data_IF_738530540685
#
_entry.id   IF_738530540685
#
_cell.length_a   1.000
_cell.length_b   1.000
_cell.length_c   1.000
_cell.angle_alpha   90.00
_cell.angle_beta   90.00
_cell.angle_gamma   90.00
#
_symmetry.space_group_name_H-M   'P 1'
#
loop_
_entity.id
_entity.type
_entity.pdbx_description
1 polymer ?
#
# COMPACT_ATOMS: atom_id res chain seq x y z
N UNK A 1 0.01 -4.39 -25.30
CA UNK A 1 1.01 -4.21 -24.76
C UNK A 1 0.88 -3.64 -23.55
N UNK A 2 1.25 -4.07 -22.39
CA UNK A 2 0.96 -3.08 -21.27
C UNK A 2 2.94 -3.01 -21.18
N UNK A 3 3.26 -1.30 -21.57
CA UNK A 3 4.25 -0.90 -21.09
C UNK A 3 4.55 -0.80 -19.55
N UNK A 4 4.30 -1.89 -18.66
CA UNK A 4 4.94 -1.69 -17.41
C UNK A 4 6.39 -1.40 -17.00
N UNK A 5 6.30 -0.67 -16.67
CA UNK A 5 7.70 -0.25 -15.97
C UNK A 5 7.88 -0.50 -14.82
N UNK A 6 8.86 -1.58 -14.03
CA UNK A 6 9.26 -1.51 -12.39
C UNK A 6 8.99 0.25 -12.25
N UNK A 7 8.01 0.76 -11.79
CA UNK A 7 8.10 1.89 -11.03
C UNK A 7 9.27 2.07 -10.34
N UNK A 8 10.35 3.46 -10.53
CA UNK A 8 11.44 3.95 -9.67
C UNK A 8 10.89 4.00 -7.93
N UNK A 9 9.46 4.19 -7.49
CA UNK A 9 9.10 4.54 -6.60
C UNK A 9 8.54 3.11 -5.93
N UNK A 10 8.22 1.85 -6.39
CA UNK A 10 7.99 0.40 -6.17
C UNK A 10 8.64 0.21 -5.08
N UNK A 11 7.99 0.06 -3.92
CA UNK A 11 9.08 -0.46 -2.90
C UNK A 11 9.20 -1.86 -3.02
N UNK A 12 8.78 -2.80 -3.66
CA UNK A 12 9.28 -3.83 -3.43
C UNK A 12 10.51 -3.94 -5.00
N UNK A 13 10.70 -3.07 -5.74
CA UNK A 13 12.09 -2.92 -6.42
C UNK A 13 13.36 -2.17 -5.72
N UNK A 14 12.86 -1.79 -4.62
CA UNK A 14 13.69 -0.34 -3.54
C UNK A 14 14.16 -1.64 -2.74
N UNK A 15 13.46 -2.43 -2.15
CA UNK A 15 13.75 -3.78 -1.19
C UNK A 15 14.67 -4.48 -2.11
N UNK A 16 14.28 -4.77 -2.89
CA UNK A 16 15.69 -5.71 -4.17
C UNK A 16 16.67 -5.60 -4.36
N UNK A 17 17.18 -4.21 -4.40
CA UNK A 17 18.05 -3.20 -4.54
C UNK A 17 18.94 -3.20 -3.64
N UNK A 18 18.15 -2.90 -2.14
CA UNK A 18 19.07 -2.68 -1.24
C UNK A 18 19.75 -4.00 -0.79
N UNK A 19 18.74 -5.24 -0.51
CA UNK A 19 19.28 -6.23 0.18
C UNK A 19 20.23 -6.80 -0.84
N UNK A 20 20.76 -6.68 -2.20
CA UNK A 20 21.34 -6.63 -3.50
C UNK A 20 22.46 -6.10 -3.17
N UNK A 21 22.74 -4.60 -2.57
CA UNK A 21 23.42 -4.01 -2.41
C UNK A 21 23.84 -4.33 -1.40
N UNK A 22 23.31 -4.73 -0.19
CA UNK A 22 23.79 -4.67 1.46
C UNK A 22 23.50 -3.27 2.33
N UNK A 23 22.87 -2.38 1.10
CA UNK A 23 22.89 -1.19 1.80
C UNK A 23 21.66 -1.33 2.57
N UNK A 24 21.60 -1.33 3.84
CA UNK A 24 20.26 -1.74 4.85
C UNK A 24 20.18 -0.85 5.54
N UNK A 25 21.40 -0.07 5.95
CA UNK A 25 21.69 0.90 7.01
C UNK A 25 20.63 1.65 7.35
N UNK A 26 19.87 2.54 6.37
CA UNK A 26 18.87 3.55 6.53
C UNK A 26 17.71 3.22 7.23
N UNK A 27 17.03 2.16 6.83
CA UNK A 27 15.63 1.14 6.89
C UNK A 27 16.08 0.58 7.84
N UNK A 28 17.23 0.13 8.29
CA UNK A 28 17.27 -0.29 9.70
C UNK A 28 16.96 0.85 10.95
N UNK A 29 17.45 1.77 11.14
CA UNK A 29 17.58 2.81 11.79
C UNK A 29 16.04 4.14 11.56
N UNK A 30 15.75 3.92 10.57
CA UNK A 30 13.98 4.34 10.24
C UNK A 30 12.96 3.18 10.88
N UNK A 31 13.31 2.07 10.89
CA UNK A 31 12.68 0.83 11.86
C UNK A 31 12.77 1.02 13.42
N UNK A 32 14.25 1.36 13.74
CA UNK A 32 14.31 1.58 15.29
C UNK A 32 13.45 2.65 15.38
N UNK A 33 13.74 3.54 14.70
CA UNK A 33 12.79 5.51 15.78
C UNK A 33 11.56 4.77 15.30
N UNK A 34 11.03 4.21 14.25
CA UNK A 34 9.50 4.44 14.09
C UNK A 34 8.63 2.84 14.69
N UNK A 35 9.48 1.56 15.01
CA UNK A 35 9.03 0.59 15.67
C UNK A 35 9.54 0.57 17.11
N UNK A 36 10.31 1.22 17.82
CA UNK A 36 11.35 1.12 18.65
C UNK A 36 10.33 0.09 19.68
N UNK A 37 11.03 -1.00 20.12
CA UNK A 37 10.40 -2.28 21.36
C UNK A 37 9.14 -2.83 20.65
N UNK A 38 8.79 -1.97 19.56
CA UNK A 38 7.63 -3.38 18.69
C UNK A 38 8.03 -4.15 17.73
N UNK A 39 6.79 -4.59 17.52
CA UNK A 39 7.09 -5.50 16.33
C UNK A 39 6.58 -5.27 15.11
N UNK A 40 8.14 -5.16 14.40
CA UNK A 40 7.90 -4.40 12.39
C UNK A 40 6.60 -5.20 11.99
N UNK A 41 5.98 -4.44 11.51
CA UNK A 41 5.12 -4.82 10.62
C UNK A 41 5.09 -4.53 9.16
N UNK A 42 4.85 -5.52 8.26
CA UNK A 42 5.18 -5.41 6.93
C UNK A 42 6.64 -6.19 6.45
N UNK A 43 6.52 -7.08 7.71
CA UNK A 43 8.31 -7.75 7.37
C UNK A 43 8.07 -9.19 6.49
N UNK A 44 8.93 -8.93 5.47
CA UNK A 44 7.97 -10.40 4.09
C UNK A 44 8.85 -11.65 4.84
N UNK A 45 9.74 -12.24 5.86
CA UNK A 45 10.41 -13.17 5.83
C UNK A 45 11.74 -12.91 6.65
N UNK A 46 12.12 -13.88 7.63
CA UNK A 46 13.13 -13.87 8.67
C UNK A 46 14.36 -13.31 7.50
N UNK A 47 14.46 -13.68 6.05
CA UNK A 47 15.52 -13.11 5.58
C UNK A 47 15.56 -12.29 5.02
N UNK A 48 14.00 -11.44 5.23
CA UNK A 48 13.82 -9.82 4.21
C UNK A 48 13.22 -8.96 6.24
N UNK A 49 14.17 -9.04 6.96
CA UNK A 49 13.49 -9.02 8.36
C UNK A 49 12.68 -7.04 8.60
N UNK A 50 13.38 -6.39 7.54
CA UNK A 50 12.88 -4.98 7.49
C UNK A 50 11.82 -4.63 6.92
N UNK A 51 10.62 -3.98 7.48
CA UNK A 51 9.25 -3.56 7.20
C UNK A 51 9.23 -3.14 5.53
N UNK A 52 8.84 -4.05 4.67
CA UNK A 52 8.56 -3.26 2.79
C UNK A 52 8.41 -1.77 2.98
N UNK A 53 7.61 -1.41 3.75
CA UNK A 53 6.84 -0.24 3.37
C UNK A 53 7.90 1.09 3.88
N UNK A 54 9.02 0.48 4.35
CA UNK A 54 10.27 2.07 5.04
C UNK A 54 11.38 1.56 3.58
N UNK A 55 11.13 0.80 3.06
CA UNK A 55 12.17 0.86 1.49
C UNK A 55 11.40 2.32 0.36
N UNK A 56 10.33 3.11 0.95
CA UNK A 56 9.38 4.12 0.19
C UNK A 56 10.46 5.28 1.15
N UNK A 57 11.36 6.36 0.74
CA UNK A 57 11.58 7.28 1.01
C UNK A 57 10.49 8.19 1.83
N UNK A 58 9.71 8.71 0.52
CA UNK A 58 8.65 9.61 0.76
C UNK A 58 7.52 9.47 1.51
N UNK A 59 7.56 8.05 1.79
CA UNK A 59 6.83 7.40 2.94
C UNK A 59 7.49 7.33 4.58
N UNK A 60 8.37 7.62 4.57
CA UNK A 60 9.33 7.25 5.59
C UNK A 60 9.39 8.58 6.22
N UNK A 61 9.82 10.01 5.44
CA UNK A 61 9.26 10.93 5.56
C UNK A 61 8.25 11.62 5.90
N UNK A 62 7.35 10.89 5.68
CA UNK A 62 5.75 11.76 6.12
C UNK A 62 5.84 10.97 7.45
N UNK A 63 5.81 9.52 7.32
CA UNK A 63 5.52 9.20 9.17
C UNK A 63 6.74 9.76 10.33
N UNK A 64 8.33 9.79 9.79
CA UNK A 64 9.06 10.69 10.87
C UNK A 64 8.48 12.13 11.72
N UNK A 65 7.27 12.65 11.25
CA UNK A 65 6.63 13.48 11.67
C UNK A 65 7.08 15.58 11.07
N UNK A 66 7.88 15.10 9.91
CA UNK A 66 7.65 16.04 9.16
C UNK A 66 6.66 17.45 9.22
N UNK A 67 7.19 18.45 9.20
CA UNK A 67 6.06 19.58 9.44
C UNK A 67 4.86 19.58 8.36
N UNK A 68 5.36 19.53 6.89
CA UNK A 68 4.86 19.32 5.23
C UNK A 68 3.47 18.24 5.64
N UNK A 69 3.61 17.17 6.81
CA UNK A 69 2.53 15.92 6.66
C UNK A 69 2.20 15.94 8.03
N UNK A 70 1.64 16.65 9.27
CA UNK A 70 1.45 17.04 10.36
C UNK A 70 0.34 15.50 10.75
N UNK A 71 -0.09 15.45 9.78
CA UNK A 71 -1.45 14.23 10.63
C UNK A 71 -0.94 13.07 9.73
N UNK A 72 0.45 12.25 9.00
CA UNK A 72 0.61 11.55 8.64
C UNK A 72 0.67 10.14 9.23
N UNK A 73 0.83 9.86 10.47
CA UNK A 73 0.91 8.92 11.71
C UNK A 73 -0.66 8.48 11.82
N UNK A 74 -1.31 9.52 11.93
CA UNK A 74 -2.80 8.94 11.71
C UNK A 74 -3.69 8.47 10.93
N UNK A 75 -3.01 9.41 10.08
CA UNK A 75 -3.63 8.79 8.65
C UNK A 75 -3.02 7.39 8.11
N UNK A 76 -1.85 6.60 8.60
CA UNK A 76 -1.49 5.99 8.74
C UNK A 76 -1.56 4.69 9.14
N UNK A 77 -2.19 5.28 10.74
CA UNK A 77 -2.92 3.98 11.37
C UNK A 77 -4.01 3.54 11.33
N UNK A 78 -4.70 4.73 10.44
CA UNK A 78 -6.66 4.34 9.66
C UNK A 78 -6.29 3.48 8.62
N UNK A 79 -5.22 3.47 7.64
CA UNK A 79 -4.71 3.02 6.74
C UNK A 79 -4.62 1.46 6.79
N UNK A 80 -3.48 1.38 8.28
CA UNK A 80 -3.11 0.11 8.09
C UNK A 80 -3.89 -0.62 9.23
N UNK A 81 -5.10 -0.07 9.70
CA UNK A 81 -6.10 -1.50 10.82
C UNK A 81 -6.15 -2.26 9.36
N UNK A 82 -6.46 -3.59 10.00
CA UNK A 82 -6.53 -4.49 9.94
C UNK A 82 -7.79 -4.88 8.51
N UNK A 83 -8.98 -4.49 9.44
CA UNK A 83 -10.44 -4.10 8.63
C UNK A 83 -10.20 -3.20 7.39
N UNK A 84 -9.50 -2.13 7.28
CA UNK A 84 -9.13 -1.23 6.02
C UNK A 84 -8.45 -1.80 5.05
N UNK A 85 -7.53 -2.45 5.11
CA UNK A 85 -6.49 -3.28 4.44
C UNK A 85 -7.67 -4.18 3.88
N UNK A 86 -8.49 -5.18 4.56
CA UNK A 86 -9.44 -6.41 4.22
C UNK A 86 -10.43 -5.60 2.96
N UNK A 87 -11.31 -4.63 3.56
CA UNK A 87 -11.92 -3.74 2.84
C UNK A 87 -10.86 -3.07 1.23
N UNK A 88 -9.89 -2.94 1.39
CA UNK A 88 -9.14 -1.94 0.27
C UNK A 88 -8.46 -3.50 -1.00
N UNK A 89 -8.69 -4.33 -0.39
CA UNK A 89 -8.36 -5.23 -1.19
C UNK A 89 -9.64 -6.51 -1.89
N UNK A 90 -10.44 -6.33 -1.16
CA UNK A 90 -11.92 -7.25 -1.11
C UNK A 90 -12.66 -5.99 -2.03
N UNK A 91 -12.25 -4.83 -2.23
CA UNK A 91 -13.20 -3.75 -3.06
C UNK A 91 -12.50 -3.91 -4.27
N UNK A 92 -10.95 -4.16 -3.95
CA UNK A 92 -9.70 -3.91 -5.61
C UNK A 92 -10.17 -5.14 -6.16
N UNK A 93 -10.58 -6.42 -5.55
CA UNK A 93 -11.07 -7.58 -6.26
C UNK A 93 -12.21 -7.75 -7.05
N UNK A 94 -13.45 -7.14 -6.87
CA UNK A 94 -14.72 -6.47 -7.54
C UNK A 94 -13.86 -5.06 -8.78
N UNK A 95 -12.48 -4.92 -8.72
CA UNK A 95 -12.25 -4.19 -10.20
C UNK A 95 -12.65 -2.34 -9.53
N UNK A 96 -13.33 -2.23 -8.79
CA UNK A 96 -13.23 -0.62 -8.03
C UNK A 96 -12.04 -0.62 -7.22
N UNK A 97 -11.91 1.06 -7.04
CA UNK A 97 -10.29 1.46 -6.51
C UNK A 97 -10.08 1.11 -4.77
N UNK A 98 -8.89 1.25 -4.60
CA UNK A 98 -8.79 0.82 -2.52
C UNK A 98 -9.44 2.45 -1.58
N UNK A 99 -8.41 3.06 -2.73
CA UNK A 99 -9.66 4.55 -1.90
C UNK A 99 -10.66 4.76 -1.81
N UNK A 100 -11.79 4.47 -2.68
CA UNK A 100 -13.45 4.73 -2.69
C UNK A 100 -14.29 4.13 -1.63
N UNK A 101 -13.13 2.80 -0.73
CA UNK A 101 -14.11 1.90 0.51
C UNK A 101 -13.77 3.05 1.56
N UNK A 102 -12.32 3.97 1.83
CA UNK A 102 -11.85 4.33 2.79
C UNK A 102 -12.24 6.04 2.60
N UNK A 103 -12.78 6.48 1.57
CA UNK A 103 -13.72 7.39 1.22
C UNK A 103 -14.70 7.94 2.53
N UNK A 104 -15.65 7.68 2.71
CA UNK A 104 -16.07 7.63 3.82
C UNK A 104 -16.01 7.96 5.24
N UNK A 105 -14.73 7.19 5.69
CA UNK A 105 -14.28 7.88 6.91
C UNK A 105 -13.31 8.73 6.78
N UNK A 106 -12.54 8.79 5.71
CA UNK A 106 -11.75 10.77 5.65
C UNK A 106 -12.62 11.11 5.47
N UNK A 107 -13.74 11.53 5.03
CA UNK A 107 -14.79 12.62 5.26
C UNK A 107 -15.57 12.72 6.48
N UNK A 108 -15.84 11.23 7.79
CA UNK A 108 -15.89 11.74 8.95
C UNK A 108 -14.40 12.46 9.99
N UNK A 109 -13.83 11.46 9.28
CA UNK A 109 -12.37 12.56 9.85
C UNK A 109 -11.75 14.09 9.77
N UNK A 110 -11.96 14.27 7.99
CA UNK A 110 -11.72 15.52 7.91
C UNK A 110 -12.92 16.17 7.25
N UNK A 111 -14.19 16.45 7.58
CA UNK A 111 -15.45 17.07 7.19
C UNK A 111 -15.29 18.44 6.70
N UNK A 112 -14.72 19.46 7.33
CA UNK A 112 -14.45 20.55 6.80
C UNK A 112 -13.12 21.51 6.06
N UNK A 113 -12.48 20.35 5.35
CA UNK A 113 -10.96 20.47 5.12
C UNK A 113 -11.53 21.93 3.82
N UNK A 114 -10.57 23.13 3.86
CA UNK A 114 -10.33 24.10 3.10
C UNK A 114 -10.21 23.21 1.85
N UNK A 115 -10.06 23.53 0.53
CA UNK A 115 -9.76 22.87 -0.66
C UNK A 115 -7.99 22.89 -0.72
N UNK A 116 -7.08 23.95 0.29
CA UNK A 116 -5.91 23.87 -0.02
C UNK A 116 -5.22 22.85 0.95
N UNK A 117 -5.92 22.45 1.69
CA UNK A 117 -5.77 21.59 2.99
C UNK A 117 -6.05 19.78 2.33
N UNK A 118 -7.05 20.20 1.46
CA UNK A 118 -7.61 19.02 1.04
C UNK A 118 -6.85 18.19 0.10
N UNK A 119 -6.18 18.78 -0.68
CA UNK A 119 -5.25 18.43 -1.95
C UNK A 119 -3.96 17.50 -1.59
N UNK A 120 -3.28 18.33 -0.72
CA UNK A 120 -2.13 17.59 -0.16
C UNK A 120 -2.27 16.27 0.43
N UNK A 121 -3.07 16.49 1.29
CA UNK A 121 -3.57 15.45 2.25
C UNK A 121 -4.26 14.04 1.66
N UNK A 122 -5.32 14.31 0.30
CA UNK A 122 -5.47 13.13 -0.70
C UNK A 122 -4.30 13.13 -1.82
N UNK A 123 -3.14 13.42 -1.91
CA UNK A 123 -2.08 12.92 -2.39
C UNK A 123 -1.14 12.20 -1.64
N UNK A 124 -0.96 12.11 -0.15
CA UNK A 124 -0.49 11.85 0.90
C UNK A 124 -1.12 10.70 1.05
N UNK A 125 -2.81 10.68 1.43
CA UNK A 125 -3.40 9.30 1.59
C UNK A 125 -3.33 8.50 0.29
N UNK A 126 -3.39 8.97 -0.97
CA UNK A 126 -3.14 7.87 -2.39
C UNK A 126 -1.76 7.36 -2.39
N UNK A 127 -0.56 8.07 -2.14
CA UNK A 127 0.21 7.94 -1.74
C UNK A 127 0.68 6.57 -0.56
N UNK A 128 0.15 6.41 0.37
CA UNK A 128 -0.07 5.42 1.66
C UNK A 128 -1.01 4.26 1.15
N UNK A 129 -1.88 4.65 0.31
CA UNK A 129 -2.47 3.68 -0.12
C UNK A 129 -1.80 2.85 -1.07
N UNK A 130 -1.37 3.37 -2.14
CA UNK A 130 -0.20 2.60 -3.26
C UNK A 130 0.86 1.51 -2.49
N UNK A 131 1.47 2.74 -1.24
CA UNK A 131 2.24 1.53 -0.58
C UNK A 131 1.85 0.13 -0.09
N UNK A 132 0.41 0.71 0.19
CA UNK A 132 0.11 -0.67 0.93
C UNK A 132 -0.05 -1.56 0.26
N UNK A 133 -1.02 -1.05 -0.83
CA UNK A 133 -1.60 -1.88 -2.05
C UNK A 133 -0.03 -2.79 -2.56
N UNK A 134 0.70 -2.28 -2.86
CA UNK A 134 2.16 -2.74 -3.30
C UNK A 134 2.65 -3.44 -2.28
N UNK A 135 2.71 -3.77 -0.98
CA UNK A 135 2.99 -4.39 -0.16
C UNK A 135 1.79 -5.62 -0.08
N UNK A 136 0.95 -5.60 -0.49
CA UNK A 136 0.08 -6.91 -0.82
C UNK A 136 0.14 -7.24 -2.37
N UNK A 137 1.08 -6.74 -2.97
CA UNK A 137 1.46 -7.61 -4.55
C UNK A 137 0.71 -6.75 -5.40
N UNK A 138 0.11 -5.81 -5.07
CA UNK A 138 -0.92 -5.10 -6.01
C UNK A 138 0.03 -4.16 -6.64
N UNK A 139 0.00 -4.24 -8.42
CA UNK A 139 0.36 -3.53 -9.03
C UNK A 139 -0.28 -2.24 -9.39
N UNK A 140 -0.43 -1.10 -9.75
CA UNK A 140 -0.91 0.27 -10.40
C UNK A 140 -1.26 -0.21 -11.90
N UNK A 141 -2.78 -0.26 -12.20
CA UNK A 141 -3.37 0.07 -13.14
C UNK A 141 -3.30 1.27 -14.34
N UNK A 142 -3.46 0.96 -15.18
CA UNK A 142 -3.09 2.42 -16.29
C UNK A 142 -4.37 3.00 -15.76
N UNK A 143 -4.44 4.33 -15.56
CA UNK A 143 -5.47 5.44 -15.69
C UNK A 143 -6.22 5.73 -13.94
N UNK A 144 -6.48 6.79 -14.02
CA UNK A 144 -7.30 6.85 -12.42
C UNK A 144 -9.17 6.31 -13.03
N UNK A 145 -9.69 5.51 -11.85
CA UNK A 145 -11.03 5.55 -11.80
C UNK A 145 -11.81 6.41 -11.22
N UNK A 146 -13.11 6.75 -12.20
CA UNK A 146 -13.65 7.71 -11.42
C UNK A 146 -14.50 6.74 -10.38
N UNK A 147 -14.73 7.53 -9.21
CA UNK A 147 -15.44 6.56 -7.96
C UNK A 147 -16.91 7.20 -8.53
N UNK A 148 -18.09 6.13 -8.58
CA UNK A 148 -18.88 5.74 -9.01
C UNK A 148 -19.93 6.06 -7.36
N UNK A 149 -20.32 7.54 -7.21
CA UNK A 149 -21.15 8.29 -6.04
C UNK A 149 -22.17 7.86 -6.57
N UNK A 150 -22.90 7.51 -7.54
CA UNK A 150 -24.45 7.43 -7.99
C UNK A 150 -25.15 6.00 -7.82
N UNK A 151 -25.44 5.42 -6.88
CA UNK A 151 -25.39 4.27 -6.58
C UNK A 151 -27.41 4.66 -6.29
N UNK A 152 -28.13 3.26 -7.31
CA UNK A 152 -29.59 3.55 -6.80
C UNK A 152 -30.08 3.28 -5.55
N UNK A 153 -30.86 3.70 -4.76
CA UNK A 153 -31.30 3.85 -3.72
C UNK A 153 -30.59 4.47 -2.27
N UNK A 154 -29.29 5.32 -2.59
CA UNK A 154 -28.73 6.40 -1.88
C UNK A 154 -29.62 7.49 -1.16
N UNK A 155 -29.87 8.16 -0.37
CA UNK A 155 -30.48 9.45 0.05
C UNK A 155 -29.68 10.95 -0.80
N UNK A 156 -30.77 11.55 -1.33
CA UNK A 156 -29.30 12.20 -2.39
C UNK A 156 -28.19 13.21 -1.40
N UNK A 157 -28.74 13.64 -0.18
CA UNK A 157 -27.87 14.16 0.47
C UNK A 157 -26.36 13.55 0.31
N UNK A 158 -26.41 12.27 0.46
CA UNK A 158 -25.02 11.36 0.79
C UNK A 158 -24.71 11.27 -0.65
N UNK A 159 -25.85 11.28 -1.76
CA UNK A 159 -25.49 10.56 -3.47
C UNK A 159 -24.35 11.27 -4.08
N UNK A 160 -23.35 11.79 -3.63
CA UNK A 160 -22.72 13.42 -3.98
C UNK A 160 -21.08 13.29 -2.81
N UNK A 161 -20.99 12.17 -2.20
CA UNK A 161 -20.00 12.70 -0.81
C UNK A 161 -18.91 11.30 -0.89
N UNK A 162 -18.08 11.31 -1.46
CA UNK A 162 -17.09 10.53 -1.29
C UNK A 162 -15.65 11.57 -1.30
N UNK A 163 -14.71 11.47 -0.43
CA UNK A 163 -14.01 12.23 0.30
C UNK A 163 -12.92 11.89 -1.19
N UNK A 164 -12.87 10.51 -2.07
CA UNK A 164 -12.52 10.95 -3.25
C UNK A 164 -13.51 10.70 -4.83
N UNK A 165 -13.11 11.50 -5.61
CA UNK A 165 -13.62 11.77 -6.75
C UNK A 165 -13.14 10.58 -7.89
N UNK A 166 -11.95 10.58 -7.70
CA UNK A 166 -10.87 9.58 -8.69
C UNK A 166 -9.91 9.54 -7.67
N UNK A 167 -9.74 7.86 -8.48
CA UNK A 167 -8.38 7.38 -7.29
C UNK A 167 -7.54 6.55 -8.86
N UNK A 168 -6.13 5.80 -8.00
CA UNK A 168 -5.53 4.93 -9.04
C UNK A 168 -6.43 3.49 -8.68
N UNK A 169 -6.41 2.92 -10.11
CA UNK A 169 -6.51 1.51 -9.87
C UNK A 169 -5.72 0.42 -9.61
N UNK A 170 -6.03 -0.56 -9.17
CA UNK A 170 -5.17 -2.07 -8.71
C UNK A 170 -5.15 -2.91 -9.32
N UNK A 171 -4.07 -3.72 -9.56
CA UNK A 171 -4.37 -5.14 -9.94
C UNK A 171 -3.55 -6.03 -8.94
N UNK A 172 -4.02 -7.60 -9.09
CA UNK A 172 -3.12 -8.34 -7.91
C UNK A 172 -2.16 -8.58 -9.22
N UNK A 173 -0.91 -8.50 -8.75
CA UNK A 173 0.18 -9.07 -9.23
C UNK A 173 0.18 -10.75 -9.66
N UNK A 174 0.23 -11.04 -11.59
CA UNK A 174 0.54 -12.57 -11.30
C UNK A 174 1.82 -13.25 -11.89
N UNK A 175 1.73 -13.89 -11.76
CA UNK A 175 3.69 -14.96 -12.42
C UNK A 175 3.65 -14.25 -13.48
N UNK A 176 3.01 -14.04 -14.13
CA UNK A 176 3.17 -13.80 -15.80
C UNK A 176 3.58 -12.01 -15.74
N UNK A 177 3.42 -10.99 -14.32
CA UNK A 177 3.60 -9.70 -14.50
C UNK A 177 5.06 -9.34 -13.45
N UNK A 178 4.96 -10.41 -13.09
CA UNK A 178 6.05 -10.79 -12.06
C UNK A 178 7.30 -11.09 -13.16
N UNK A 179 7.67 -12.13 -14.06
CA UNK A 179 8.32 -12.06 -15.02
C UNK A 179 8.37 -10.92 -15.82
N UNK A 180 7.52 -10.40 -16.51
CA UNK A 180 8.13 -8.94 -16.93
C UNK A 180 8.19 -8.22 -16.17
N UNK A 181 8.52 -8.20 -14.99
CA UNK A 181 9.67 -7.00 -14.44
C UNK A 181 10.74 -7.58 -13.87
N UNK A 182 10.85 -8.71 -14.10
CA UNK A 182 11.86 -9.28 -14.38
C UNK A 182 13.48 -9.05 -15.18
N UNK A 183 12.47 -8.67 -16.02
CA UNK A 183 12.98 -8.97 -17.55
C UNK A 183 13.91 -7.32 -17.79
N UNK A 184 13.03 -6.17 -17.24
CA UNK A 184 13.85 -5.56 -16.96
C UNK A 184 14.95 -4.93 -16.17
N UNK A 185 14.97 -5.39 -15.57
CA UNK A 185 15.97 -5.35 -14.02
C UNK A 185 17.35 -6.45 -14.84
N UNK A 186 18.48 -5.39 -14.81
CA UNK A 186 19.58 -5.66 -15.32
C UNK A 186 20.53 -6.74 -14.48
N UNK A 187 20.22 -6.25 -13.41
CA UNK A 187 21.27 -6.72 -12.15
C UNK A 187 20.62 -8.21 -11.73
N UNK A 188 21.61 -9.05 -11.92
CA UNK A 188 21.26 -10.62 -11.39
C UNK A 188 20.99 -10.53 -10.40
N UNK A 189 21.54 -10.25 -9.52
CA UNK A 189 21.08 -10.23 -7.76
C UNK A 189 20.30 -9.11 -7.42
N UNK A 190 19.83 -8.27 -7.85
CA UNK A 190 18.77 -7.44 -7.46
C UNK A 190 17.56 -8.63 -8.38
N UNK A 191 17.52 -9.14 -9.46
CA UNK A 191 16.94 -10.05 -10.11
C UNK A 191 16.38 -11.23 -9.09
N UNK A 192 17.39 -11.63 -8.35
CA UNK A 192 17.14 -12.74 -7.26
C UNK A 192 16.25 -11.85 -5.99
N UNK A 193 16.70 -11.28 -5.61
CA UNK A 193 15.80 -10.85 -4.81
C UNK A 193 15.16 -10.24 -4.91
N UNK A 194 14.60 -9.85 -6.17
CA UNK A 194 12.90 -9.06 -6.30
C UNK A 194 11.97 -10.36 -6.65
N UNK A 195 12.59 -11.35 -7.52
CA UNK A 195 11.65 -12.68 -7.52
C UNK A 195 11.61 -13.44 -6.51
N UNK A 196 12.68 -13.37 -5.47
CA UNK A 196 12.09 -14.09 -3.76
C UNK A 196 10.80 -13.76 -3.23
N UNK A 197 11.60 -12.27 -2.96
CA UNK A 197 10.29 -11.32 -2.37
C UNK A 197 8.40 -11.31 -3.51
N UNK A 198 8.82 -11.10 -4.26
CA UNK A 198 7.40 -11.65 -5.54
C UNK A 198 7.07 -13.03 -4.86
N UNK A 199 7.79 -13.76 -4.55
CA UNK A 199 6.99 -14.90 -4.90
C UNK A 199 6.29 -15.60 -3.34
N UNK A 200 7.66 -14.64 -2.59
CA UNK A 200 6.33 -14.99 -0.85
C UNK A 200 5.50 -14.00 -1.14
N UNK A 201 5.11 -12.97 -1.47
CA UNK A 201 3.97 -12.07 -1.76
C UNK A 201 2.99 -12.56 -2.20
N UNK A 202 2.72 -13.40 -3.36
CA UNK A 202 2.16 -14.11 -4.78
C UNK A 202 1.47 -15.17 -3.71
N UNK A 203 2.50 -16.29 -3.04
CA UNK A 203 2.28 -16.96 -2.14
C UNK A 203 1.58 -17.34 -1.16
N UNK A 204 1.19 -15.73 -0.52
CA UNK A 204 0.09 -15.14 0.65
C UNK A 204 1.59 -15.89 1.73
N UNK A 205 2.70 -15.94 1.59
CA UNK A 205 3.41 -16.76 2.80
C UNK A 205 4.41 -15.72 3.51
N UNK A 206 4.37 -14.45 3.32
CA UNK A 206 5.04 -13.29 3.78
C UNK A 206 4.75 -13.53 5.44
N UNK A 207 5.15 -12.65 6.60
CA UNK A 207 4.77 -12.90 7.80
C UNK A 207 3.66 -12.15 8.21
N UNK A 208 4.16 -10.96 8.01
CA UNK A 208 2.57 -10.14 7.73
C UNK A 208 1.23 -10.53 6.96
N UNK A 209 1.39 -10.65 5.93
CA UNK A 209 0.08 -11.77 5.08
C UNK A 209 -0.61 -12.76 5.95
N UNK A 210 0.32 -13.73 6.39
CA UNK A 210 -0.26 -14.57 7.40
C UNK A 210 -0.80 -13.96 8.90
N UNK A 211 -0.46 -12.57 9.16
CA UNK A 211 -0.78 -12.08 11.00
C UNK A 211 -2.18 -11.52 10.23
N UNK A 212 -2.62 -11.14 9.09
CA UNK A 212 -3.37 -9.99 8.30
C UNK A 212 -4.63 -11.33 8.06
N UNK A 213 -4.44 -12.42 8.03
CA UNK A 213 -5.62 -13.68 7.29
C UNK A 213 -6.23 -12.84 6.36
N UNK A 214 -5.75 -12.43 5.10
CA UNK A 214 -6.44 -11.67 4.40
C UNK A 214 -7.61 -12.85 3.67
N UNK A 215 -6.94 -14.15 3.19
CA UNK A 215 -7.84 -15.02 2.09
C UNK A 215 -7.88 -16.23 3.01
N UNK A 216 -7.86 -16.01 4.50
CA UNK A 216 -8.63 -17.26 5.18
C UNK A 216 -9.89 -16.79 5.46
N UNK A 217 -10.53 -17.98 5.81
CA UNK A 217 -11.69 -17.52 6.57
C UNK A 217 -11.35 -17.75 7.87
N UNK A 218 -11.92 -16.36 8.75
CA UNK A 218 -12.13 -16.35 10.27
C UNK A 218 -13.92 -16.67 10.45
N UNK A 219 -13.73 -17.94 11.55
CA UNK A 219 -14.94 -18.45 12.16
C UNK A 219 -14.86 -17.51 13.13
N UNK A 220 -16.31 -17.56 14.09
CA UNK A 220 -16.83 -17.00 15.41
C UNK A 220 -15.53 -17.33 16.53
N UNK A 221 -15.11 -18.58 16.47
CA UNK A 221 -14.27 -19.33 17.22
C UNK A 221 -12.43 -18.61 17.20
N UNK A 222 -12.57 -17.51 16.22
CA UNK A 222 -11.02 -17.75 16.11
C UNK A 222 -11.06 -15.63 15.85
N UNK A 223 -12.10 -15.25 16.58
CA UNK A 223 -12.12 -13.55 16.65
C UNK A 223 -11.58 -13.60 17.91
#
# INVERSE_FOLDING_TARGET
MNDFKIDKLSVVGRAAEAYANGDLTEVKQRAEQLYLGKRYPFVISAEYPYPLHLFSPRLTTMLGGDAAYPDAQDVWQVITARENIIRMISITSIKRTAAEILGPQFQEIYPQDSIDVKRPRKQMIGYMIKIIMECFGYTTSRGRMQIDTNRPGAESSYRRTNYFKSATRYTKMTISDRDAFLDQIKNEDVKRHFQAITDLIIAGQTEYQKVYNIDGLTNWESL
#
